data_IF_645934926067
#
_entry.id   IF_645934926067
#
_cell.length_a   1.000
_cell.length_b   1.000
_cell.length_c   1.000
_cell.angle_alpha   90.00
_cell.angle_beta   90.00
_cell.angle_gamma   90.00
#
_symmetry.space_group_name_H-M   'P 1'
#
loop_
_entity.id
_entity.type
_entity.pdbx_description
1 polymer ?
#
# COMPACT_ATOMS: atom_id res chain seq x y z
N UNK A 1 -1.40 -19.34 -18.95
CA UNK A 1 -3.01 -19.05 -17.86
C UNK A 1 -2.19 -17.97 -16.65
N UNK A 2 -2.80 -16.95 -16.25
CA UNK A 2 -2.62 -16.66 -14.69
C UNK A 2 -3.61 -16.92 -13.80
N UNK A 3 -3.45 -17.14 -12.86
CA UNK A 3 -4.40 -16.94 -11.70
C UNK A 3 -3.72 -16.38 -10.00
N UNK A 4 -4.30 -15.41 -10.07
CA UNK A 4 -3.86 -14.79 -8.86
C UNK A 4 -5.28 -14.90 -7.77
N UNK A 5 -4.36 -15.34 -6.82
CA UNK A 5 -5.23 -15.48 -5.68
C UNK A 5 -5.29 -14.43 -4.38
N UNK A 6 -6.51 -13.78 -3.94
CA UNK A 6 -6.69 -12.52 -3.05
C UNK A 6 -7.05 -11.09 -4.09
N UNK A 7 -8.20 -10.73 -3.79
CA UNK A 7 -8.26 -9.54 -3.97
C UNK A 7 -8.85 -8.06 -3.62
N UNK A 8 -7.21 -7.83 -2.70
CA UNK A 8 -6.87 -6.96 -2.18
C UNK A 8 -5.86 -5.94 -2.99
N UNK A 9 -5.58 -5.01 -2.54
CA UNK A 9 -5.05 -3.76 -3.04
C UNK A 9 -3.62 -4.77 -3.90
N UNK A 10 -2.60 -5.60 -3.57
CA UNK A 10 -1.56 -6.24 -4.33
C UNK A 10 -2.26 -6.92 -5.26
N UNK A 11 -3.21 -8.34 -4.93
CA UNK A 11 -3.13 -9.18 -6.47
C UNK A 11 -4.71 -7.86 -7.48
N UNK A 12 -4.99 -7.03 -6.71
CA UNK A 12 -5.74 -6.07 -7.78
C UNK A 12 -4.58 -4.85 -8.69
N UNK A 13 -3.41 -4.99 -7.99
CA UNK A 13 -2.61 -4.22 -8.74
C UNK A 13 -1.82 -5.51 -10.21
N UNK A 14 -1.64 -6.15 -9.25
CA UNK A 14 -1.04 -7.21 -9.94
C UNK A 14 -1.63 -7.62 -11.31
N UNK A 15 -3.04 -8.03 -11.16
CA UNK A 15 -3.91 -8.10 -12.44
C UNK A 15 -4.27 -6.71 -12.93
N UNK A 16 -4.11 -5.33 -12.74
CA UNK A 16 -3.76 -4.76 -13.70
C UNK A 16 -2.54 -4.45 -14.24
N UNK A 17 -1.85 -4.63 -13.58
CA UNK A 17 -0.17 -4.62 -14.43
C UNK A 17 -0.14 -5.68 -15.30
N UNK A 18 -0.39 -7.18 -14.68
CA UNK A 18 -0.49 -8.61 -16.01
C UNK A 18 -1.32 -8.13 -17.39
N UNK A 19 -2.62 -7.23 -17.33
CA UNK A 19 -3.43 -7.00 -17.98
C UNK A 19 -3.16 -5.95 -19.17
N UNK A 20 -2.20 -4.97 -18.59
CA UNK A 20 -2.11 -3.88 -19.71
C UNK A 20 -0.35 -3.85 -19.74
N UNK A 21 0.50 -4.37 -19.36
CA UNK A 21 2.04 -4.76 -19.38
C UNK A 21 2.58 -6.02 -19.92
N UNK A 22 1.76 -6.96 -19.93
CA UNK A 22 2.51 -8.29 -20.35
C UNK A 22 1.72 -8.77 -21.56
N UNK A 23 1.72 -9.89 -22.14
CA UNK A 23 1.25 -10.46 -23.49
C UNK A 23 0.44 -11.59 -22.97
N UNK A 24 -0.09 -11.40 -21.83
CA UNK A 24 -1.02 -12.46 -21.55
C UNK A 24 -2.35 -12.37 -21.96
N UNK A 25 -2.77 -13.41 -22.35
CA UNK A 25 -4.67 -13.07 -22.90
C UNK A 25 -5.20 -13.66 -22.04
N UNK A 26 -5.57 -14.17 -20.83
CA UNK A 26 -6.30 -14.23 -19.72
C UNK A 26 -5.87 -14.45 -18.84
N UNK A 27 -6.60 -13.78 -17.72
CA UNK A 27 -5.90 -13.78 -16.29
C UNK A 27 -7.35 -13.76 -15.66
N UNK A 28 -6.97 -14.93 -14.48
CA UNK A 28 -8.44 -15.15 -13.55
C UNK A 28 -8.16 -14.72 -11.84
N UNK A 29 -8.55 -13.93 -11.16
CA UNK A 29 -8.50 -13.48 -10.01
C UNK A 29 -9.54 -13.75 -8.90
N UNK A 30 -8.79 -14.75 -7.98
CA UNK A 30 -9.92 -15.33 -6.96
C UNK A 30 -10.15 -14.11 -5.69
N UNK A 31 -11.53 -14.11 -5.09
CA UNK A 31 -11.37 -13.71 -4.01
C UNK A 31 -12.28 -14.11 -3.16
N UNK A 32 -12.15 -14.98 -2.32
CA UNK A 32 -12.73 -15.18 -0.96
C UNK A 32 -14.30 -14.66 -0.45
N UNK A 33 -13.93 -13.25 -0.58
CA UNK A 33 -15.53 -12.54 -0.28
C UNK A 33 -16.52 -12.42 -1.22
N UNK A 34 -17.60 -11.86 -1.05
CA UNK A 34 -18.08 -10.93 -2.06
C UNK A 34 -17.93 -9.87 -3.28
N UNK A 35 -17.17 -9.26 -2.39
CA UNK A 35 -16.68 -7.87 -2.44
C UNK A 35 -15.02 -8.19 -2.39
N UNK A 36 -14.30 -7.24 -3.28
CA UNK A 36 -12.74 -6.99 -3.58
C UNK A 36 -12.23 -6.17 -2.32
N UNK A 37 -11.23 -5.68 -1.74
CA UNK A 37 -10.34 -5.32 -0.82
C UNK A 37 -11.81 -5.16 0.86
N UNK A 38 -11.83 -6.52 1.22
CA UNK A 38 -12.34 -6.34 2.20
C UNK A 38 -12.10 -6.99 4.08
N UNK A 39 -10.58 -6.97 3.56
CA UNK A 39 -9.82 -6.95 4.84
C UNK A 39 -8.40 -6.10 5.27
N UNK A 40 -7.75 -6.65 4.51
CA UNK A 40 -6.51 -5.59 5.30
C UNK A 40 -5.97 -4.11 4.22
N UNK A 41 -7.08 -4.21 3.12
CA UNK A 41 -7.02 -2.55 2.34
C UNK A 41 -8.38 -2.02 2.52
N UNK A 42 -9.02 -2.71 3.71
CA UNK A 42 -10.58 -1.53 3.87
C UNK A 42 -10.20 -0.33 4.94
N UNK A 43 -10.76 0.34 4.95
CA UNK A 43 -10.24 1.27 5.49
C UNK A 43 -10.40 1.05 7.41
N UNK A 44 -11.03 0.50 7.74
CA UNK A 44 -11.51 -0.23 8.75
C UNK A 44 -10.05 -0.52 9.47
N UNK A 45 -9.29 -1.35 8.23
CA UNK A 45 -8.13 -2.31 9.04
C UNK A 45 -7.51 -1.76 8.48
N UNK A 46 -6.96 -0.43 7.99
CA UNK A 46 -5.56 -0.04 7.76
C UNK A 46 -5.57 1.97 7.57
N UNK A 47 -4.67 2.31 7.79
CA UNK A 47 -4.42 3.43 8.49
C UNK A 47 -4.63 4.02 6.48
N UNK A 48 -4.62 3.89 5.99
CA UNK A 48 -4.55 4.93 4.94
C UNK A 48 -3.49 5.49 4.22
N UNK A 49 -2.37 5.35 4.92
CA UNK A 49 -1.61 6.00 4.68
C UNK A 49 -0.40 5.71 3.94
N UNK A 50 -0.31 7.16 2.97
CA UNK A 50 1.12 6.45 1.53
C UNK A 50 2.16 6.87 2.59
N UNK A 51 3.23 5.94 3.03
CA UNK A 51 4.55 6.11 3.31
C UNK A 51 5.71 6.52 2.55
N UNK A 52 5.74 7.98 2.03
CA UNK A 52 6.49 8.10 0.67
C UNK A 52 8.21 8.38 1.44
N UNK A 53 8.53 7.96 2.44
CA UNK A 53 9.70 7.62 3.24
C UNK A 53 10.46 9.10 3.75
N UNK A 54 9.73 10.12 3.26
CA UNK A 54 9.79 11.17 3.92
C UNK A 54 10.56 12.07 5.47
N UNK A 55 9.33 11.68 6.07
CA UNK A 55 8.64 11.49 7.62
C UNK A 55 9.28 10.16 8.52
N UNK A 56 9.35 9.19 7.60
CA UNK A 56 9.52 7.79 8.22
C UNK A 56 10.74 7.96 9.19
N UNK A 57 11.46 8.16 9.64
CA UNK A 57 12.42 8.47 10.45
C UNK A 57 12.94 7.07 11.06
N UNK A 58 12.73 5.93 10.72
CA UNK A 58 13.55 4.35 10.35
C UNK A 58 14.27 4.50 9.22
N UNK A 59 14.20 4.60 8.09
CA UNK A 59 14.36 5.07 6.93
C UNK A 59 15.80 5.57 6.72
N UNK A 60 16.68 4.89 5.93
CA UNK A 60 17.70 5.26 5.51
C UNK A 60 17.76 6.56 4.01
N UNK A 61 18.38 7.53 3.79
CA UNK A 61 18.10 7.66 2.39
C UNK A 61 17.60 7.03 1.11
N UNK A 62 18.33 6.20 0.76
CA UNK A 62 18.24 4.56 -0.11
C UNK A 62 16.80 4.37 0.08
N UNK A 63 16.43 3.69 1.11
CA UNK A 63 15.31 3.43 1.70
C UNK A 63 13.86 3.96 1.43
N UNK A 64 14.42 5.03 1.40
CA UNK A 64 13.13 5.92 1.22
C UNK A 64 13.03 6.82 0.12
N UNK A 65 14.15 6.83 -0.80
CA UNK A 65 14.00 6.63 -2.51
C UNK A 65 13.33 6.19 -2.96
N UNK A 66 13.86 4.49 -2.49
CA UNK A 66 13.14 3.33 -3.56
C UNK A 66 11.65 3.45 -3.29
N UNK A 67 11.32 2.99 -1.95
CA UNK A 67 9.77 3.56 -1.23
C UNK A 67 9.00 5.01 -2.10
N UNK A 68 9.89 5.92 -2.32
CA UNK A 68 9.28 7.13 -2.75
C UNK A 68 8.57 7.17 -4.25
N UNK A 69 9.41 6.04 -5.00
CA UNK A 69 9.39 5.65 -6.78
C UNK A 69 7.86 4.81 -6.88
N UNK A 70 8.22 3.39 -5.06
CA UNK A 70 6.75 3.22 -5.41
C UNK A 70 5.49 3.74 -5.14
N UNK A 71 5.88 5.11 -4.04
CA UNK A 71 4.42 5.22 -4.18
C UNK A 71 4.45 6.29 -4.99
N UNK A 72 5.10 7.21 -5.89
CA UNK A 72 5.41 7.82 -6.96
C UNK A 72 4.08 7.12 -8.00
N UNK A 73 3.87 5.86 -7.93
CA UNK A 73 3.97 5.02 -9.53
C UNK A 73 2.18 5.28 -8.73
N UNK A 74 1.60 5.00 -7.72
CA UNK A 74 0.33 4.88 -7.28
C UNK A 74 -0.17 6.34 -7.33
N UNK A 75 0.65 7.35 -7.23
CA UNK A 75 0.04 8.23 -7.04
C UNK A 75 0.10 8.72 -8.81
N UNK A 76 1.12 8.89 -9.58
CA UNK A 76 0.70 8.64 -10.62
C UNK A 76 -0.29 8.05 -11.76
N UNK A 77 -0.71 7.02 -11.09
CA UNK A 77 -1.74 6.20 -11.52
C UNK A 77 -3.51 6.72 -10.92
N UNK A 78 -3.58 7.31 -9.83
CA UNK A 78 -4.94 8.03 -9.45
C UNK A 78 -4.30 9.11 -9.71
N UNK A 79 -3.60 10.59 -10.60
CA UNK A 79 -4.12 11.05 -10.93
C UNK A 79 -4.37 11.22 -12.38
N UNK A 80 -3.94 10.18 -13.22
CA UNK A 80 -4.16 9.35 -14.66
C UNK A 80 -5.46 9.03 -14.67
N UNK A 81 -6.27 8.72 -13.03
CA UNK A 81 -7.73 8.38 -13.62
C UNK A 81 -8.94 9.73 -13.17
N UNK A 82 -7.96 10.37 -12.11
CA UNK A 82 -9.06 11.66 -11.78
C UNK A 82 -9.12 12.52 -12.95
N UNK A 83 -8.29 12.39 -13.45
CA UNK A 83 -8.19 13.07 -15.14
C UNK A 83 -9.19 12.57 -16.28
N UNK A 84 -9.34 11.36 -15.97
CA UNK A 84 -10.78 10.76 -16.67
C UNK A 84 -12.46 10.54 -16.11
N UNK A 85 -12.17 11.78 -14.78
CA UNK A 85 -13.48 11.91 -14.27
C UNK A 85 -13.91 10.95 -13.11
N UNK A 86 -12.53 10.06 -12.92
CA UNK A 86 -12.93 9.26 -11.48
C UNK A 86 -12.68 10.07 -10.53
N UNK A 87 -13.52 9.65 -9.31
CA UNK A 87 -13.12 10.40 -7.93
C UNK A 87 -11.86 10.26 -7.36
N UNK A 88 -11.50 10.93 -6.50
CA UNK A 88 -9.99 10.93 -6.22
C UNK A 88 -9.46 9.68 -5.38
N UNK A 89 -8.21 9.34 -5.67
CA UNK A 89 -7.83 7.87 -4.83
C UNK A 89 -6.72 8.34 -3.97
N UNK A 90 -6.16 9.63 -4.29
CA UNK A 90 -5.19 9.65 -2.91
C UNK A 90 -5.65 11.39 -3.00
N UNK A 91 -4.89 11.48 -1.58
CA UNK A 91 -5.54 12.95 -0.76
C UNK A 91 -4.25 13.51 -0.20
N UNK A 92 -4.51 14.82 0.11
CA UNK A 92 -3.30 15.65 0.48
C UNK A 92 -3.88 16.03 1.51
N UNK A 93 -2.86 16.10 2.49
CA UNK A 93 -2.88 16.92 3.84
C UNK A 93 -1.45 17.34 4.43
N UNK A 94 -1.57 18.00 5.26
CA UNK A 94 -0.23 18.34 6.13
C UNK A 94 -0.31 17.11 7.09
N UNK A 95 1.42 16.82 6.66
CA UNK A 95 2.18 15.58 7.58
C UNK A 95 3.38 16.38 8.43
N UNK A 96 3.94 15.49 9.33
CA UNK A 96 5.07 15.68 10.12
C UNK A 96 5.70 14.75 10.91
N UNK A 97 7.10 14.78 11.34
CA UNK A 97 7.52 14.14 12.25
C UNK A 97 8.36 15.05 13.04
N UNK A 98 7.84 14.57 14.58
CA UNK A 98 8.53 15.55 15.45
C UNK A 98 9.42 15.66 16.16
N UNK A 99 10.29 15.90 16.83
CA UNK A 99 11.30 15.78 17.55
C UNK A 99 10.88 16.24 18.93
N UNK A 100 11.32 15.77 19.86
CA UNK A 100 11.06 16.83 21.62
C UNK A 100 12.58 16.37 22.13
N UNK A 101 12.70 17.23 22.78
CA UNK A 101 14.39 17.51 23.60
C UNK A 101 15.24 17.51 22.14
N UNK A 102 16.25 17.88 23.14
CA UNK A 102 17.56 18.66 22.43
C UNK A 102 17.96 17.40 20.84
N UNK A 103 17.99 16.27 21.82
CA UNK A 103 18.60 14.67 21.03
C UNK A 103 17.80 14.86 19.58
N UNK A 104 16.37 14.38 19.86
CA UNK A 104 15.62 14.30 18.97
C UNK A 104 15.63 15.52 17.79
N UNK A 105 15.69 16.65 18.19
CA UNK A 105 15.23 18.45 17.50
C UNK A 105 16.99 17.93 16.74
N UNK A 106 18.22 17.98 17.18
CA UNK A 106 18.81 17.36 16.40
C UNK A 106 19.12 16.44 15.29
N UNK A 107 18.68 15.16 15.71
CA UNK A 107 18.44 13.91 14.75
C UNK A 107 17.51 15.27 13.64
N UNK A 108 16.21 15.54 13.68
CA UNK A 108 15.16 15.96 13.39
C UNK A 108 15.72 16.68 12.31
N UNK A 109 16.48 17.66 12.64
CA UNK A 109 17.63 18.92 11.55
C UNK A 109 18.26 18.22 10.76
N UNK A 110 19.53 17.28 11.20
CA UNK A 110 20.30 16.63 10.78
C UNK A 110 19.71 15.65 9.55
N UNK A 111 18.60 15.16 9.88
CA UNK A 111 17.79 14.40 8.53
C UNK A 111 16.80 15.48 7.77
N UNK A 112 16.40 16.38 7.93
CA UNK A 112 15.90 17.65 7.00
C UNK A 112 17.24 17.72 6.26
N UNK A 113 17.89 18.06 6.49
CA UNK A 113 19.66 18.61 5.86
C UNK A 113 19.75 17.39 4.67
N UNK A 114 19.74 16.32 5.39
CA UNK A 114 19.63 15.00 4.26
C UNK A 114 18.97 14.88 3.46
N UNK A 115 17.69 14.54 3.48
CA UNK A 115 15.99 14.32 2.87
C UNK A 115 16.14 15.79 1.70
N UNK A 116 15.95 17.20 2.29
CA UNK A 116 15.14 17.98 1.62
C UNK A 116 15.28 18.06 -0.11
N UNK A 117 17.00 18.03 0.01
CA UNK A 117 17.39 17.82 -1.58
C UNK A 117 16.39 16.79 -2.68
N UNK A 118 16.10 16.04 -2.35
CA UNK A 118 15.64 14.84 -2.86
C UNK A 118 13.86 14.68 -2.44
N UNK A 119 13.49 15.36 -1.26
CA UNK A 119 11.81 15.74 -1.19
C UNK A 119 11.16 17.31 -1.55
N UNK A 120 10.70 17.21 -2.82
CA UNK A 120 9.97 18.76 -3.08
C UNK A 120 9.08 19.26 -2.15
N UNK A 121 8.84 20.32 -1.18
CA UNK A 121 8.10 20.48 -0.18
C UNK A 121 8.23 20.29 0.90
N UNK A 122 8.92 19.68 1.58
CA UNK A 122 9.86 18.90 2.88
C UNK A 122 10.23 20.25 3.34
N UNK A 123 9.60 20.76 4.12
CA UNK A 123 10.12 21.75 5.24
C UNK A 123 10.59 21.49 6.61
N UNK A 124 11.28 22.22 7.10
CA UNK A 124 11.56 21.89 8.60
C UNK A 124 10.45 23.06 9.49
N UNK A 125 9.77 22.92 10.48
CA UNK A 125 9.10 23.21 11.28
C UNK A 125 9.20 23.94 12.47
N UNK A 126 9.72 24.95 12.98
CA UNK A 126 9.89 25.46 14.24
C UNK A 126 8.29 25.65 14.75
N UNK A 127 8.59 26.12 16.30
CA UNK A 127 7.59 25.85 17.30
C UNK A 127 6.52 26.18 17.08
N UNK A 128 6.69 27.67 16.64
CA UNK A 128 5.25 28.33 15.85
C UNK A 128 4.92 27.87 14.94
N UNK A 129 5.64 27.51 13.88
CA UNK A 129 5.08 26.76 12.72
C UNK A 129 4.19 25.51 12.90
N UNK A 130 4.41 24.57 13.87
CA UNK A 130 4.29 23.37 14.36
C UNK A 130 2.90 23.79 14.93
N UNK A 131 2.70 25.16 16.01
CA UNK A 131 1.36 25.61 16.85
C UNK A 131 0.05 26.02 15.70
N UNK A 132 0.96 26.52 14.33
CA UNK A 132 0.02 27.02 13.42
C UNK A 132 -1.19 26.05 12.55
N UNK A 133 -0.30 24.67 12.61
CA UNK A 133 -0.88 23.30 11.72
C UNK A 133 -1.52 22.45 12.99
N UNK A 134 -0.72 22.22 14.40
CA UNK A 134 -1.12 21.81 15.02
C UNK A 134 -0.96 21.85 16.59
N UNK A 135 -1.72 22.59 17.13
CA UNK A 135 -1.00 23.76 18.01
C UNK A 135 -0.92 22.60 19.75
N UNK A 136 -2.09 21.49 19.57
CA UNK A 136 -2.00 20.60 20.66
C UNK A 136 -0.98 19.68 20.75
N UNK A 137 0.45 19.43 19.93
CA UNK A 137 1.11 19.29 20.06
C UNK A 137 2.48 19.95 20.72
N UNK A 138 2.37 20.95 20.75
CA UNK A 138 3.38 22.27 21.32
C UNK A 138 2.60 22.93 22.75
N UNK A 139 1.66 23.15 22.57
CA UNK A 139 0.41 23.43 23.89
C UNK A 139 0.13 22.63 24.94
N UNK A 140 0.12 22.82 26.26
CA UNK A 140 -0.59 22.27 27.45
C UNK A 140 -2.04 22.08 27.68
N UNK A 141 -2.63 21.07 28.23
CA UNK A 141 -4.17 21.32 28.37
C UNK A 141 -4.60 22.80 29.31
N UNK A 142 -3.87 23.38 29.71
CA UNK A 142 -4.20 24.47 30.80
C UNK A 142 -3.55 25.58 29.58
N UNK A 143 -2.91 25.46 28.50
CA UNK A 143 -3.05 26.39 27.25
C UNK A 143 -1.17 26.96 27.51
N UNK A 144 -0.44 27.02 28.44
CA UNK A 144 0.94 26.74 28.14
C UNK A 144 1.76 26.17 27.36
N UNK A 145 2.63 26.96 26.88
CA UNK A 145 3.74 26.37 25.80
C UNK A 145 4.55 24.97 26.84
N UNK A 146 5.13 24.25 25.68
CA UNK A 146 5.51 22.81 26.52
C UNK A 146 7.28 23.56 26.62
N UNK A 147 7.92 22.87 27.73
CA UNK A 147 9.04 23.57 28.14
C UNK A 147 10.02 22.81 27.09
N UNK A 148 10.22 22.14 26.68
CA UNK A 148 10.62 21.50 25.81
C UNK A 148 11.07 21.46 24.45
N UNK A 149 12.29 21.68 23.54
CA UNK A 149 12.60 21.82 22.35
C UNK A 149 11.73 21.22 21.58
N UNK A 150 11.02 21.31 20.64
CA UNK A 150 10.58 20.75 19.76
C UNK A 150 10.96 21.46 18.20
N UNK A 151 11.34 20.69 17.11
CA UNK A 151 11.02 20.54 15.97
C UNK A 151 10.61 19.75 15.05
N UNK A 152 10.15 20.34 14.29
CA UNK A 152 9.22 19.05 13.18
C UNK A 152 9.95 19.14 11.60
N UNK A 153 10.07 17.87 10.83
CA UNK A 153 9.87 18.00 9.71
C UNK A 153 8.81 17.54 9.29
N UNK A 154 8.38 18.46 7.41
CA UNK A 154 7.09 17.83 7.34
C UNK A 154 6.87 18.65 5.76
N UNK A 155 5.73 18.42 5.58
CA UNK A 155 4.99 19.19 4.39
C UNK A 155 3.31 19.26 5.10
N UNK A 156 3.22 21.25 4.19
CA UNK A 156 2.03 21.46 4.35
C UNK A 156 0.73 20.89 3.43
N UNK A 157 1.26 20.34 2.39
CA UNK A 157 0.12 19.66 1.48
C UNK A 157 0.85 18.55 0.86
N UNK A 158 0.87 17.26 1.20
CA UNK A 158 1.77 16.61 0.43
C UNK A 158 0.58 15.03 0.15
N UNK A 159 0.48 13.97 -0.84
CA UNK A 159 -0.52 12.99 -1.29
C UNK A 159 0.32 12.08 0.07
N UNK A 160 -0.70 11.83 0.84
CA UNK A 160 -0.11 11.02 2.29
C UNK A 160 -1.21 9.99 2.76
N UNK A 161 -2.82 10.16 1.92
CA UNK A 161 -3.40 8.60 2.40
C UNK A 161 -4.30 8.57 1.23
N UNK A 162 -4.19 7.15 0.77
CA UNK A 162 -4.70 6.47 -0.25
C UNK A 162 -6.43 5.59 0.44
N UNK A 163 -7.44 5.93 -0.71
CA UNK A 163 -8.46 4.79 -0.32
C UNK A 163 -7.85 3.53 -0.92
N UNK A 164 -7.23 2.43 -0.17
CA UNK A 164 -6.64 1.56 -0.46
C UNK A 164 -8.03 0.80 -1.47
N UNK A 165 -8.77 0.50 -0.30
CA UNK A 165 -10.39 -0.11 -1.46
C UNK A 165 -10.96 0.36 -2.37
N UNK A 166 -10.83 1.49 -2.66
CA UNK A 166 -11.12 2.21 -3.95
C UNK A 166 -10.07 2.31 -5.11
N UNK A 167 -9.40 1.86 -4.78
CA UNK A 167 -8.18 2.01 -5.68
C UNK A 167 -7.96 0.77 -6.15
N UNK A 168 -8.08 -0.24 -5.28
CA UNK A 168 -8.37 -2.00 -5.56
C UNK A 168 -9.53 -2.32 -7.05
N UNK A 169 -10.75 -1.57 -6.36
CA UNK A 169 -12.07 -1.74 -7.62
C UNK A 169 -11.27 -0.81 -8.93
N UNK A 170 -10.63 0.28 -8.38
CA UNK A 170 -10.04 1.49 -9.72
C UNK A 170 -8.84 0.42 -10.36
N UNK A 171 -8.14 -0.71 -10.10
CA UNK A 171 -7.30 -1.50 -10.86
C UNK A 171 -7.95 -2.57 -11.74
N UNK A 172 -9.18 -3.43 -11.04
CA UNK A 172 -9.78 -4.62 -11.39
C UNK A 172 -10.75 -3.71 -12.57
N UNK A 173 -11.39 -2.83 -12.53
CA UNK A 173 -12.24 -1.87 -13.59
C UNK A 173 -11.26 -1.82 -15.09
N UNK A 174 -9.86 -1.02 -14.68
CA UNK A 174 -9.11 -0.68 -15.73
C UNK A 174 -8.60 -1.63 -16.21
N UNK A 175 -8.00 -3.37 -15.46
CA UNK A 175 -7.81 -4.54 -15.89
C UNK A 175 -9.22 -5.05 -17.09
N UNK A 176 -10.59 -4.33 -16.31
CA UNK A 176 -11.26 -5.37 -17.13
C UNK A 176 -11.80 -4.51 -18.82
N UNK A 177 -11.44 -3.61 -18.72
CA UNK A 177 -11.48 -2.00 -19.59
C UNK A 177 -10.44 -2.62 -20.47
N UNK A 178 -8.82 -3.38 -20.78
CA UNK A 178 -8.41 -3.84 -21.21
C UNK A 178 -8.52 -4.85 -22.53
N UNK A 179 -8.66 -4.62 -23.57
CA UNK A 179 -8.80 -5.41 -24.75
C UNK A 179 -8.13 -6.44 -25.35
N UNK A 180 -7.01 -6.60 -24.49
CA UNK A 180 -5.75 -7.46 -25.56
C UNK A 180 -5.78 -8.57 -24.22
N UNK A 181 -6.20 -8.55 -23.23
CA UNK A 181 -6.72 -9.70 -22.08
C UNK A 181 -8.02 -9.65 -21.73
N UNK A 182 -8.19 -10.82 -21.42
CA UNK A 182 -9.41 -11.58 -21.16
C UNK A 182 -9.54 -11.32 -19.40
N UNK A 183 -10.34 -11.16 -18.63
CA UNK A 183 -10.01 -11.24 -17.12
C UNK A 183 -11.18 -11.75 -16.86
N UNK A 184 -11.26 -13.04 -16.14
CA UNK A 184 -12.14 -13.69 -15.26
C UNK A 184 -12.29 -13.22 -14.03
N UNK A 185 -13.07 -12.75 -13.08
CA UNK A 185 -13.18 -12.40 -11.49
C UNK A 185 -14.12 -13.26 -11.05
N UNK A 186 -13.71 -13.88 -10.14
CA UNK A 186 -14.38 -14.86 -9.38
C UNK A 186 -14.39 -14.65 -7.41
N UNK A 187 -15.78 -13.57 -7.41
CA UNK A 187 -15.74 -13.22 -5.85
C UNK A 187 -16.68 -13.89 -5.04
N UNK A 188 -16.40 -14.61 -3.89
CA UNK A 188 -16.80 -15.39 -2.89
C UNK A 188 -16.79 -16.54 -3.33
N UNK A 189 -15.20 -16.97 -4.06
CA UNK A 189 -14.52 -18.50 -4.49
C UNK A 189 -13.30 -18.65 -3.20
N UNK A 190 -13.44 -19.13 -2.11
CA UNK A 190 -12.50 -19.75 -1.16
C UNK A 190 -11.51 -20.78 -1.79
N UNK A 191 -10.67 -20.82 -1.89
CA UNK A 191 -9.22 -21.40 -2.34
C UNK A 191 -8.98 -22.37 -0.90
N UNK A 192 -9.57 -23.96 -1.47
CA UNK A 192 -9.28 -24.81 -0.27
C UNK A 192 -8.05 -25.80 -0.51
N UNK A 193 -7.50 -25.98 -1.85
CA UNK A 193 -6.12 -26.47 -2.06
C UNK A 193 -5.58 -26.19 -3.00
N UNK A 194 -4.40 -26.21 -3.71
CA UNK A 194 -3.21 -26.01 -4.40
C UNK A 194 -2.73 -27.19 -4.98
N UNK A 195 -3.06 -27.96 -5.82
CA UNK A 195 -2.09 -29.21 -6.75
C UNK A 195 -1.32 -28.90 -7.70
N UNK A 196 -0.02 -29.51 -7.97
CA UNK A 196 0.99 -29.47 -9.05
C UNK A 196 0.48 -30.39 -9.87
N UNK A 197 0.33 -30.52 -10.94
CA UNK A 197 0.24 -31.58 -11.64
C UNK A 197 0.80 -31.16 -13.05
N UNK A 198 1.74 -31.89 -13.21
CA UNK A 198 2.92 -31.74 -14.30
C UNK A 198 3.32 -30.51 -14.74
N UNK A 199 2.51 -29.53 -15.78
CA UNK A 199 2.79 -28.55 -15.68
C UNK A 199 1.93 -27.17 -15.67
N UNK A 200 1.36 -27.58 -14.85
CA UNK A 200 0.04 -27.09 -14.43
C UNK A 200 -0.31 -26.66 -12.97
N UNK A 201 -1.05 -26.04 -12.09
CA UNK A 201 -1.25 -25.80 -10.90
C UNK A 201 -3.22 -25.96 -11.08
N UNK A 202 -3.65 -27.62 -10.02
CA UNK A 202 -5.05 -27.43 -10.21
C UNK A 202 -5.66 -26.71 -8.96
N UNK A 203 -6.26 -25.87 -8.91
CA UNK A 203 -6.73 -24.85 -7.56
C UNK A 203 -8.29 -25.14 -7.46
N UNK A 204 -8.43 -26.09 -6.26
CA UNK A 204 -9.83 -26.05 -6.28
C UNK A 204 -10.03 -25.28 -4.81
N UNK A 205 -11.33 -24.74 -5.42
CA UNK A 205 -12.02 -23.57 -4.60
C UNK A 205 -13.68 -23.98 -4.50
N UNK A 206 -14.44 -22.83 -3.19
CA UNK A 206 -15.99 -23.83 -3.10
C UNK A 206 -16.78 -23.51 -4.47
N UNK A 207 -16.16 -23.11 -5.46
CA UNK A 207 -17.29 -22.92 -6.64
C UNK A 207 -16.78 -23.65 -7.81
N UNK A 208 -15.63 -24.82 -7.56
CA UNK A 208 -15.17 -25.52 -8.55
C UNK A 208 -13.95 -25.65 -8.63
N UNK A 209 -13.25 -26.21 -9.41
CA UNK A 209 -11.60 -26.48 -9.95
C UNK A 209 -11.41 -25.83 -10.72
N UNK A 210 -10.31 -24.99 -10.85
CA UNK A 210 -9.39 -23.78 -12.34
C UNK A 210 -8.36 -24.49 -12.00
N UNK A 211 -7.90 -24.43 -13.84
CA UNK A 211 -6.65 -25.21 -13.93
C UNK A 211 -5.70 -23.86 -14.47
N UNK A 212 -4.48 -23.48 -13.97
CA UNK A 212 -3.36 -22.51 -14.64
C UNK A 212 -2.19 -23.13 -14.32
N UNK A 213 -1.50 -22.18 -15.42
CA UNK A 213 0.17 -22.78 -15.98
C UNK A 213 0.91 -22.09 -14.78
N UNK A 214 0.00 -20.78 -14.17
CA UNK A 214 1.12 -20.33 -12.93
C UNK A 214 -0.17 -19.66 -12.20
N UNK A 215 0.35 -19.74 -10.53
CA UNK A 215 -0.44 -19.25 -9.43
C UNK A 215 0.40 -18.63 -8.85
N UNK A 216 -0.36 -16.87 -8.46
CA UNK A 216 0.49 -16.14 -7.54
C UNK A 216 -0.42 -15.56 -6.51
N UNK A 217 -0.05 -15.86 -5.12
CA UNK A 217 -0.93 -15.44 -3.91
C UNK A 217 -0.61 -14.38 -3.23
N UNK A 218 -1.69 -13.34 -3.29
CA UNK A 218 -1.19 -12.13 -2.60
C UNK A 218 -2.21 -12.15 -1.36
N UNK A 219 -2.45 -12.89 -0.99
CA UNK A 219 -3.30 -13.27 0.15
C UNK A 219 -2.89 -13.14 1.47
N UNK A 220 -1.19 -12.20 1.52
CA UNK A 220 -0.90 -11.38 2.87
C UNK A 220 0.00 -12.17 3.79
N UNK A 221 -0.98 -12.54 5.43
CA UNK A 221 -0.16 -13.61 5.98
C UNK A 221 -0.34 -14.61 5.91
N UNK A 222 -1.58 -14.88 4.76
CA UNK A 222 -2.14 -16.03 4.51
C UNK A 222 -1.43 -16.78 3.01
N UNK A 223 -0.45 -16.30 2.41
CA UNK A 223 0.39 -16.91 1.55
C UNK A 223 1.37 -18.11 1.60
N UNK A 224 2.29 -17.84 2.76
CA UNK A 224 2.86 -18.38 3.52
C UNK A 224 1.84 -19.76 3.90
N UNK A 225 0.91 -19.67 4.68
CA UNK A 225 -0.13 -21.02 4.72
C UNK A 225 -0.01 -21.94 3.99
N UNK A 226 -0.83 -21.11 2.79
CA UNK A 226 -0.64 -22.05 1.29
C UNK A 226 0.17 -22.57 1.17
N UNK A 227 1.17 -21.89 1.02
CA UNK A 227 2.96 -22.32 0.65
C UNK A 227 2.88 -23.57 1.61
N UNK A 228 3.00 -23.46 2.74
CA UNK A 228 3.50 -24.83 3.78
C UNK A 228 2.08 -25.75 3.42
N UNK A 229 0.53 -25.27 2.59
CA UNK A 229 -0.33 -26.85 2.47
C UNK A 229 0.52 -27.41 1.43
N UNK A 230 1.41 -26.71 0.55
CA UNK A 230 1.98 -27.39 -0.58
C UNK A 230 3.26 -28.12 -0.75
N UNK A 231 3.65 -28.20 0.88
CA UNK A 231 5.23 -28.27 0.83
C UNK A 231 6.46 -27.41 0.91
N UNK A 232 6.04 -26.05 0.40
CA UNK A 232 7.16 -24.97 0.41
C UNK A 232 7.24 -24.15 1.41
N UNK A 233 8.50 -23.48 2.22
CA UNK A 233 8.53 -22.63 3.16
C UNK A 233 8.16 -23.35 4.57
N UNK A 234 8.36 -24.52 4.76
CA UNK A 234 8.07 -24.89 6.29
C UNK A 234 9.23 -23.88 7.12
N UNK A 235 10.33 -24.09 6.85
CA UNK A 235 11.17 -23.76 7.44
C UNK A 235 11.37 -21.89 8.05
N UNK A 236 10.30 -21.21 7.37
CA UNK A 236 9.47 -20.26 7.77
C UNK A 236 8.35 -19.89 8.40
N UNK A 237 8.22 -19.17 9.37
CA UNK A 237 6.95 -18.91 9.95
C UNK A 237 6.53 -17.32 9.89
N UNK A 238 5.12 -17.26 10.18
CA UNK A 238 4.48 -15.87 10.53
C UNK A 238 3.83 -15.56 11.81
N UNK A 239 4.82 -14.76 12.49
CA UNK A 239 3.75 -14.55 13.85
C UNK A 239 3.24 -13.53 13.65
N UNK A 240 1.79 -13.45 14.25
CA UNK A 240 0.95 -12.52 14.57
C UNK A 240 1.71 -11.27 15.52
N UNK A 241 1.91 -10.47 14.89
CA UNK A 241 1.99 -9.05 15.99
C UNK A 241 1.07 -8.34 16.26
N UNK A 242 0.17 -8.27 17.37
CA UNK A 242 -1.05 -8.01 18.10
C UNK A 242 -0.49 -6.20 18.42
#
# INVERSE_FOLDING_TARGET
ELLIIDGGVSGSALLYTAARYTGLKHVTLIEKNEDLANVNSHGRNNSQTLHRGDIETNYTLEKALYVKQAVDMVVNYATAQEAKGAAPLVHKYPKMALGVGNVECDFIRKRYTEFAPHYQGLELFEVGEIASIEPYVVMMRDGRWRKDPVVAMGSRSENVACDFAALAHSFVESAQAEQSCEIDLKLGAHVESIEEVGDFFMVKTTQGTIEAENVITCAGGHSLLMAHKMGHGLDYSVLPMG
#
